data_IF_521245469826
#
_entry.id   IF_521245469826
#
_cell.length_a   1.000
_cell.length_b   1.000
_cell.length_c   1.000
_cell.angle_alpha   90.00
_cell.angle_beta   90.00
_cell.angle_gamma   90.00
#
_symmetry.space_group_name_H-M   'P 1'
#
loop_
_entity.id
_entity.type
_entity.pdbx_description
1 polymer ?
#
# COMPACT_ATOMS: atom_id res chain seq x y z
N UNK A 1 -48.28 -4.15 53.55
CA UNK A 1 -48.12 -2.84 52.67
C UNK A 1 -46.93 -2.59 52.79
N UNK A 2 -45.89 -3.06 51.91
CA UNK A 2 -44.40 -2.61 51.58
C UNK A 2 -44.14 -2.94 50.31
N UNK A 3 -44.41 -3.35 48.76
CA UNK A 3 -43.86 -3.77 48.29
C UNK A 3 -44.27 -3.65 46.20
N UNK A 4 -44.09 -2.34 46.52
CA UNK A 4 -44.81 -1.71 45.12
C UNK A 4 -43.50 -0.22 44.59
N UNK A 5 -41.98 -0.32 44.96
CA UNK A 5 -41.33 0.88 44.66
C UNK A 5 -40.06 0.50 43.85
N UNK A 6 -39.88 -1.09 44.20
CA UNK A 6 -38.49 -1.34 43.47
C UNK A 6 -39.04 -1.82 41.59
N UNK A 7 -39.78 -1.70 41.01
CA UNK A 7 -40.05 -1.84 39.84
C UNK A 7 -39.82 -0.68 38.70
N UNK A 8 -39.59 0.68 39.10
CA UNK A 8 -39.62 1.65 38.22
C UNK A 8 -38.09 1.91 37.80
N UNK A 9 -37.00 2.11 38.58
CA UNK A 9 -35.45 2.44 38.52
C UNK A 9 -34.72 1.64 37.89
N UNK A 10 -35.02 0.32 37.38
CA UNK A 10 -34.08 -0.64 36.41
C UNK A 10 -34.26 -0.27 35.63
N UNK A 11 -34.98 0.57 34.35
CA UNK A 11 -34.92 0.83 33.10
C UNK A 11 -33.86 2.14 32.91
N UNK A 12 -34.02 2.68 33.41
CA UNK A 12 -33.03 4.05 33.51
C UNK A 12 -31.63 4.42 33.79
N UNK A 13 -31.84 3.27 34.57
CA UNK A 13 -30.17 2.87 35.23
C UNK A 13 -29.53 2.46 33.81
N UNK A 14 -30.41 1.26 33.22
CA UNK A 14 -29.62 0.10 32.30
C UNK A 14 -29.33 1.19 30.88
N UNK A 15 -30.22 2.35 30.87
CA UNK A 15 -29.83 3.35 29.71
C UNK A 15 -29.10 4.11 29.88
N UNK A 16 -28.72 4.75 30.97
CA UNK A 16 -27.77 5.53 31.29
C UNK A 16 -26.66 4.72 31.15
N UNK A 17 -26.31 3.74 31.71
CA UNK A 17 -24.65 2.96 31.50
C UNK A 17 -24.77 2.36 29.79
N UNK A 18 -25.76 2.31 28.97
CA UNK A 18 -25.46 2.06 27.57
C UNK A 18 -25.18 2.91 26.81
N UNK A 19 -25.88 4.13 27.37
CA UNK A 19 -25.65 5.51 26.56
C UNK A 19 -24.14 6.15 26.83
N UNK A 20 -23.92 5.80 28.69
CA UNK A 20 -22.49 6.45 28.79
C UNK A 20 -21.71 5.84 27.86
N UNK A 21 -21.41 4.49 27.68
CA UNK A 21 -20.64 3.57 26.98
C UNK A 21 -20.65 3.96 25.69
N UNK A 22 -21.47 4.67 25.02
CA UNK A 22 -21.77 4.86 23.35
C UNK A 22 -20.77 6.46 23.59
N UNK A 23 -20.72 7.21 24.47
CA UNK A 23 -19.86 8.18 24.37
C UNK A 23 -18.59 8.33 25.24
N UNK A 24 -18.14 7.51 25.36
CA UNK A 24 -16.78 7.10 26.23
C UNK A 24 -15.93 7.85 24.89
N UNK A 25 -15.51 8.43 25.24
CA UNK A 25 -14.43 9.13 24.25
C UNK A 25 -13.25 8.31 24.31
N UNK A 26 -12.95 7.47 22.76
CA UNK A 26 -11.57 6.52 22.98
C UNK A 26 -10.78 7.16 23.06
N UNK A 27 -9.66 6.85 23.90
CA UNK A 27 -8.26 7.59 24.43
C UNK A 27 -7.44 7.39 23.64
N UNK A 28 -7.46 8.72 23.38
CA UNK A 28 -6.51 9.51 22.30
C UNK A 28 -5.16 8.21 21.86
N UNK A 29 -5.18 7.36 20.93
CA UNK A 29 -4.17 6.76 20.38
C UNK A 29 -3.07 7.69 20.37
N UNK A 30 -1.83 7.06 20.67
CA UNK A 30 -0.46 7.79 20.46
C UNK A 30 -0.31 8.31 19.31
N UNK A 31 0.09 9.67 18.91
CA UNK A 31 0.98 9.91 17.66
C UNK A 31 2.17 9.87 17.22
N UNK A 32 2.29 9.01 16.17
CA UNK A 32 3.74 8.58 16.23
C UNK A 32 4.57 9.47 15.00
N UNK A 33 5.86 10.04 15.55
CA UNK A 33 6.73 10.58 15.10
C UNK A 33 7.28 10.32 13.65
N UNK A 34 6.98 11.27 12.86
CA UNK A 34 7.68 10.80 11.56
C UNK A 34 8.59 10.10 10.74
N UNK A 35 9.52 10.60 11.58
CA UNK A 35 10.93 9.84 11.75
C UNK A 35 10.70 8.64 12.36
N UNK A 36 9.86 7.91 13.24
CA UNK A 36 9.63 6.48 13.28
C UNK A 36 8.57 6.49 12.31
N UNK A 37 7.69 7.04 12.18
CA UNK A 37 6.87 6.72 11.13
C UNK A 37 7.62 5.74 9.59
N UNK A 38 8.43 6.93 9.25
CA UNK A 38 9.21 6.50 8.06
C UNK A 38 10.31 5.22 8.33
N UNK A 39 11.23 5.25 9.03
CA UNK A 39 11.94 4.10 9.36
C UNK A 39 11.00 2.53 9.31
N UNK A 40 9.66 2.69 9.87
CA UNK A 40 8.73 1.02 10.21
C UNK A 40 8.17 1.15 9.00
N UNK A 41 7.66 1.94 8.25
CA UNK A 41 7.78 2.08 6.25
C UNK A 41 8.81 1.38 5.38
N UNK A 42 10.13 2.01 6.08
CA UNK A 42 11.58 1.67 5.30
C UNK A 42 11.73 0.14 5.87
N UNK A 43 11.61 -0.19 6.29
CA UNK A 43 11.52 -1.56 7.42
C UNK A 43 10.94 -2.58 6.41
N UNK A 44 9.55 -2.23 6.43
CA UNK A 44 8.64 -2.90 5.78
C UNK A 44 9.07 -2.74 4.06
N UNK A 45 9.08 -2.15 3.56
CA UNK A 45 9.59 -1.93 2.22
C UNK A 45 11.08 -2.84 1.79
N UNK A 46 12.07 -3.07 2.80
CA UNK A 46 12.98 -3.99 2.46
C UNK A 46 12.74 -4.80 3.47
N UNK A 47 12.13 -5.46 3.84
CA UNK A 47 11.61 -6.95 3.94
C UNK A 47 10.89 -7.86 2.98
N UNK A 48 10.01 -7.02 2.03
CA UNK A 48 9.46 -7.43 1.25
C UNK A 48 10.32 -7.36 -0.01
N UNK A 49 11.49 -6.21 -0.08
CA UNK A 49 12.49 -6.29 -1.62
C UNK A 49 13.29 -7.59 -1.13
N UNK A 50 13.91 -7.64 0.04
CA UNK A 50 14.74 -8.95 0.25
C UNK A 50 14.13 -10.41 0.06
N UNK A 51 12.74 -10.41 0.50
CA UNK A 51 12.47 -11.93 -0.06
C UNK A 51 12.12 -12.30 -1.27
N UNK A 52 12.59 -11.56 -2.04
CA UNK A 52 12.22 -12.45 -3.54
C UNK A 52 14.04 -12.91 -3.92
N UNK A 53 14.18 -14.31 -4.63
CA UNK A 53 14.87 -15.25 -4.82
C UNK A 53 15.23 -15.32 -6.33
N UNK A 54 15.50 -15.55 -7.48
CA UNK A 54 16.34 -13.85 -7.44
C UNK A 54 15.81 -12.99 -7.05
N UNK A 55 17.02 -11.78 -6.44
CA UNK A 55 16.30 -10.42 -6.42
C UNK A 55 15.71 -9.90 -7.02
N UNK A 56 14.14 -8.86 -6.59
CA UNK A 56 13.55 -7.71 -7.50
C UNK A 56 14.30 -6.55 -7.86
N UNK A 57 14.14 -6.46 -8.82
CA UNK A 57 14.98 -4.51 -8.46
C UNK A 57 13.71 -3.70 -8.78
N UNK A 58 13.89 -2.66 -7.48
CA UNK A 58 12.65 -1.97 -6.91
C UNK A 58 13.44 -0.28 -7.62
N UNK A 59 12.22 0.40 -7.89
CA UNK A 59 12.52 2.13 -8.30
C UNK A 59 13.11 2.40 -6.32
N UNK A 60 12.98 3.43 -6.43
CA UNK A 60 13.52 4.04 -5.12
C UNK A 60 11.65 4.54 -4.60
N UNK A 61 11.73 4.51 -3.26
CA UNK A 61 10.43 4.58 -2.90
C UNK A 61 10.00 6.35 -2.69
N UNK A 62 8.67 6.68 -3.07
CA UNK A 62 7.67 7.87 -2.75
C UNK A 62 7.06 7.93 -1.76
N UNK A 63 7.28 9.11 -0.68
CA UNK A 63 6.74 9.03 0.13
C UNK A 63 5.34 10.46 -0.04
N UNK A 64 4.21 9.66 0.53
CA UNK A 64 2.81 11.37 0.55
C UNK A 64 2.22 11.15 1.89
N UNK A 65 2.34 12.10 2.58
CA UNK A 65 1.28 12.17 3.57
C UNK A 65 0.42 13.55 3.26
N UNK A 66 -1.02 12.76 4.48
CA UNK A 66 -2.41 13.06 3.99
C UNK A 66 -2.75 13.51 5.07
N UNK A 67 -3.23 14.90 5.88
CA UNK A 67 -3.43 15.24 7.03
C UNK A 67 -4.92 15.11 7.13
N UNK A 68 -4.96 14.11 8.43
CA UNK A 68 -6.38 13.89 8.74
C UNK A 68 -7.07 14.98 8.90
N UNK A 69 -8.45 14.98 8.22
CA UNK A 69 -9.61 16.35 8.81
C UNK A 69 -10.45 15.58 9.54
N UNK A 70 -10.94 16.78 9.74
CA UNK A 70 -12.46 16.13 11.12
C UNK A 70 -13.36 15.99 10.04
N UNK A 71 -14.31 15.01 10.72
CA UNK A 71 -15.38 13.92 9.96
C UNK A 71 -16.07 15.25 9.05
N UNK A 72 -16.60 16.00 9.45
CA UNK A 72 -17.51 16.88 9.20
C UNK A 72 -16.69 17.89 8.19
N UNK A 73 -16.73 18.35 7.07
CA UNK A 73 -16.13 19.55 5.88
C UNK A 73 -17.29 20.03 5.84
N UNK A 74 -18.03 21.03 6.74
CA UNK A 74 -19.16 21.89 6.52
C UNK A 74 -18.56 23.13 5.61
N UNK A 75 -19.70 24.01 5.80
CA UNK A 75 -19.58 25.68 4.96
C UNK A 75 -18.19 26.50 5.78
N UNK A 76 -18.08 25.81 7.31
CA UNK A 76 -16.67 26.45 8.09
C UNK A 76 -15.22 25.63 7.38
N UNK A 77 -15.25 24.84 7.01
CA UNK A 77 -14.42 23.96 6.05
C UNK A 77 -13.84 22.84 7.35
N UNK A 78 -13.00 22.44 6.93
CA UNK A 78 -12.61 20.88 7.48
C UNK A 78 -11.31 21.90 8.43
N UNK A 79 -11.35 21.51 9.76
CA UNK A 79 -9.94 20.94 10.49
C UNK A 79 -8.74 20.18 10.65
N UNK A 80 -7.61 20.23 10.96
CA UNK A 80 -6.79 19.18 10.69
C UNK A 80 -6.64 18.78 12.00
N UNK A 81 -6.51 17.52 12.26
CA UNK A 81 -6.34 16.65 13.53
C UNK A 81 -5.51 16.99 14.30
N UNK A 82 -3.99 16.91 13.72
CA UNK A 82 -2.38 17.20 13.92
C UNK A 82 -2.28 15.73 13.67
N UNK A 83 -3.08 15.05 13.21
CA UNK A 83 -2.63 13.25 12.63
C UNK A 83 -2.65 13.56 11.03
N UNK A 84 -2.03 12.40 10.81
CA UNK A 84 -1.29 12.60 9.25
C UNK A 84 -1.66 11.02 8.59
N UNK A 85 -1.92 10.55 7.48
CA UNK A 85 -1.19 9.36 6.96
C UNK A 85 -0.11 9.61 6.44
N UNK A 86 0.71 8.43 6.44
CA UNK A 86 1.96 8.25 5.47
C UNK A 86 2.11 7.54 4.89
N UNK A 87 1.74 7.58 3.75
CA UNK A 87 2.36 6.47 2.72
C UNK A 87 3.57 6.07 1.65
N UNK A 88 3.99 5.38 1.71
CA UNK A 88 5.07 5.15 0.72
C UNK A 88 4.89 4.12 -0.07
N UNK A 89 5.55 4.70 -1.64
CA UNK A 89 5.26 4.09 -2.68
C UNK A 89 6.47 3.44 -2.86
N UNK A 90 6.36 1.89 -4.19
CA UNK A 90 7.49 1.52 -4.77
C UNK A 90 7.07 0.92 -5.90
N UNK A 91 7.42 0.90 -6.83
CA UNK A 91 7.46 0.08 -8.03
C UNK A 91 9.20 -0.51 -8.38
N UNK A 92 8.47 -1.86 -8.77
CA UNK A 92 9.58 -2.72 -9.60
C UNK A 92 9.93 -2.27 -11.30
N UNK A 93 11.25 -2.05 -11.16
CA UNK A 93 11.97 -1.45 -12.47
C UNK A 93 11.98 -3.12 -13.71
N UNK A 94 11.54 -4.18 -13.31
CA UNK A 94 11.06 -5.14 -13.88
C UNK A 94 10.16 -5.65 -14.68
N UNK A 95 9.85 -5.76 -15.64
CA UNK A 95 8.40 -6.46 -16.09
C UNK A 95 8.45 -8.06 -15.59
N UNK A 96 6.99 -8.04 -14.64
CA UNK A 96 6.55 -9.84 -14.46
C UNK A 96 6.12 -10.27 -15.98
N UNK A 97 6.87 -11.38 -16.24
CA UNK A 97 6.16 -11.91 -17.39
C UNK A 97 4.88 -12.73 -16.45
N UNK A 98 3.62 -12.63 -17.50
CA UNK A 98 2.44 -13.25 -17.17
C UNK A 98 1.95 -14.71 -16.67
N UNK A 99 3.21 -15.64 -17.04
CA UNK A 99 3.42 -16.93 -16.64
C UNK A 99 4.33 -17.09 -15.37
N UNK A 100 4.70 -15.95 -14.72
CA UNK A 100 4.93 -15.66 -13.07
C UNK A 100 4.24 -15.05 -12.24
N UNK A 101 3.49 -14.35 -13.01
CA UNK A 101 2.56 -12.89 -12.15
C UNK A 101 1.92 -13.39 -10.92
N UNK A 102 1.69 -14.61 -10.41
CA UNK A 102 1.25 -15.33 -9.37
C UNK A 102 2.68 -15.59 -8.13
N UNK A 103 3.78 -15.60 -8.44
CA UNK A 103 4.94 -15.87 -7.64
C UNK A 103 5.16 -14.58 -6.98
N UNK A 104 5.07 -13.78 -6.97
CA UNK A 104 5.66 -12.73 -6.30
C UNK A 104 4.33 -12.39 -5.34
N UNK A 105 3.30 -12.67 -5.73
CA UNK A 105 2.25 -12.46 -4.65
C UNK A 105 2.03 -14.16 -3.40
N UNK A 106 2.32 -15.02 -4.03
CA UNK A 106 2.73 -16.08 -2.72
C UNK A 106 4.13 -15.49 -1.77
N UNK A 107 4.87 -15.57 -2.64
CA UNK A 107 6.06 -15.07 -1.74
C UNK A 107 5.56 -13.96 -1.00
N UNK A 108 5.25 -12.19 -1.13
CA UNK A 108 4.88 -11.28 -0.19
C UNK A 108 3.60 -12.11 0.89
N UNK A 109 2.40 -12.61 0.06
CA UNK A 109 1.90 -13.64 0.87
C UNK A 109 2.37 -14.50 2.49
N UNK A 110 3.23 -15.43 1.63
CA UNK A 110 3.89 -15.73 2.82
C UNK A 110 5.24 -14.91 3.77
N UNK A 111 5.57 -14.11 3.28
CA UNK A 111 6.29 -12.80 4.20
C UNK A 111 5.62 -12.12 5.72
N UNK A 112 4.34 -11.72 5.02
CA UNK A 112 3.39 -11.23 5.75
C UNK A 112 2.75 -12.03 6.68
N UNK A 113 2.09 -12.93 6.14
CA UNK A 113 1.54 -14.52 7.10
C UNK A 113 2.75 -14.57 8.24
N UNK A 114 4.13 -14.92 7.79
CA UNK A 114 5.18 -15.58 8.84
C UNK A 114 5.35 -14.08 9.76
N UNK A 115 5.01 -12.87 9.57
CA UNK A 115 5.27 -11.72 10.20
C UNK A 115 3.87 -11.86 11.58
N UNK A 116 2.90 -13.02 11.22
CA UNK A 116 1.76 -12.86 11.88
C UNK A 116 0.32 -11.56 11.48
N UNK A 117 0.48 -11.09 10.52
CA UNK A 117 -0.54 -10.03 9.32
C UNK A 117 -1.81 -11.27 9.39
N UNK A 118 -3.16 -9.75 9.23
CA UNK A 118 -3.84 -10.49 8.66
C UNK A 118 -3.91 -10.39 7.33
N UNK A 119 -3.28 -11.32 6.78
CA UNK A 119 -3.00 -11.15 5.11
C UNK A 119 -4.11 -11.99 4.22
N UNK A 120 -4.73 -11.24 3.85
CA UNK A 120 -6.10 -11.32 2.62
C UNK A 120 -5.38 -10.93 1.04
N UNK A 121 -5.39 -11.86 0.38
CA UNK A 121 -5.70 -11.97 -1.51
C UNK A 121 -6.92 -12.11 -1.88
N UNK A 122 -6.61 -11.03 -2.99
CA UNK A 122 -7.71 -10.91 -4.07
C UNK A 122 -7.25 -10.60 -5.16
N UNK A 123 -7.44 -12.03 -6.18
CA UNK A 123 -6.93 -11.43 -8.00
C UNK A 123 -5.46 -11.21 -7.49
N UNK A 124 -4.82 -10.28 -8.28
CA UNK A 124 -3.85 -9.83 -8.48
C UNK A 124 -3.11 -9.03 -7.45
N UNK A 125 -3.56 -8.98 -5.96
CA UNK A 125 -3.52 -7.91 -4.89
C UNK A 125 -3.02 -9.24 -3.63
N UNK A 126 -2.04 -8.36 -2.48
CA UNK A 126 -1.92 -9.25 -1.48
C UNK A 126 -2.30 -7.90 -0.78
N UNK A 127 -2.82 -7.92 0.49
CA UNK A 127 -3.07 -6.69 1.61
C UNK A 127 -2.73 -7.25 2.90
N UNK A 128 -2.37 -6.18 3.91
CA UNK A 128 -2.52 -6.26 5.17
C UNK A 128 -3.33 -4.96 5.83
N UNK A 129 -4.58 -4.89 6.12
CA UNK A 129 -5.43 -3.72 6.94
C UNK A 129 -5.52 -4.59 8.39
N UNK A 130 -4.72 -3.26 8.93
CA UNK A 130 -4.76 -2.98 10.43
C UNK A 130 -5.10 -1.72 10.85
N UNK A 131 -5.43 -1.06 12.08
CA UNK A 131 -5.46 0.27 12.48
C UNK A 131 -4.47 0.85 12.58
N UNK A 132 -3.45 0.40 12.60
CA UNK A 132 -2.42 1.39 12.52
C UNK A 132 -1.27 0.63 11.25
N UNK A 133 -1.34 0.06 10.54
CA UNK A 133 -0.53 -0.01 9.22
C UNK A 133 -1.55 -1.01 7.86
N UNK A 134 -1.70 -0.48 7.11
CA UNK A 134 -2.25 -1.08 6.07
C UNK A 134 -0.72 -1.03 5.09
N UNK A 135 -1.15 -2.41 4.40
CA UNK A 135 0.38 -2.82 3.28
C UNK A 135 -0.38 -3.25 2.13
N UNK A 136 0.28 -3.25 0.75
CA UNK A 136 -0.49 -3.70 -0.30
C UNK A 136 0.50 -3.92 -1.43
N UNK A 137 0.22 -4.94 -2.30
CA UNK A 137 0.95 -5.32 -2.88
C UNK A 137 0.11 -5.70 -4.22
N UNK A 138 0.28 -5.39 -5.66
CA UNK A 138 -0.28 -6.14 -6.52
C UNK A 138 1.08 -6.07 -7.41
N UNK A 139 0.65 -7.17 -8.17
CA UNK A 139 1.22 -7.36 -9.99
C UNK A 139 0.23 -6.64 -11.00
N UNK A 140 0.23 -5.70 -11.71
CA UNK A 140 -0.96 -5.46 -12.80
C UNK A 140 -0.72 -5.84 -13.87
N UNK A 141 -1.65 -5.96 -14.54
CA UNK A 141 -1.65 -6.75 -16.05
C UNK A 141 -0.91 -6.82 -16.92
N UNK A 142 -0.23 -5.13 -17.22
CA UNK A 142 0.76 -5.02 -17.32
C UNK A 142 2.62 -5.83 -17.16
N UNK A 143 1.84 -6.38 -15.73
CA UNK A 143 3.35 -7.25 -15.41
C UNK A 143 4.06 -6.02 -14.33
N UNK A 144 3.43 -4.95 -13.87
CA UNK A 144 3.93 -3.98 -12.93
C UNK A 144 4.00 -4.36 -11.77
N UNK A 145 4.74 -4.57 -11.02
CA UNK A 145 4.51 -5.27 -9.38
C UNK A 145 4.80 -3.06 -8.60
N UNK A 146 3.82 -3.71 -7.77
CA UNK A 146 3.61 -1.96 -6.97
C UNK A 146 3.65 -2.29 -5.58
N UNK A 147 4.74 -1.95 -4.67
CA UNK A 147 4.18 -2.02 -2.72
C UNK A 147 4.19 -0.44 -2.50
N UNK A 148 2.89 -1.03 -1.74
CA UNK A 148 2.55 0.52 -1.07
C UNK A 148 2.20 0.12 0.61
N UNK A 149 2.93 0.85 1.64
CA UNK A 149 2.95 0.81 3.00
C UNK A 149 2.17 1.85 3.61
N UNK A 150 1.20 2.02 4.38
CA UNK A 150 0.66 3.28 5.15
C UNK A 150 0.64 3.21 6.21
N UNK A 151 0.98 3.90 7.22
CA UNK A 151 0.32 4.22 8.71
C UNK A 151 -0.38 5.85 9.08
N UNK A 152 -0.98 5.07 9.46
CA UNK A 152 -1.86 5.87 10.29
C UNK A 152 -1.29 6.51 12.06
N UNK A 153 -2.20 7.53 12.02
CA UNK A 153 -1.61 8.38 13.15
C UNK A 153 -0.59 8.67 13.06
N UNK A 154 0.28 9.53 12.12
CA UNK A 154 1.67 9.92 12.20
C UNK A 154 1.32 11.46 12.22
N UNK A 155 2.19 12.23 13.28
CA UNK A 155 2.39 13.45 13.26
C UNK A 155 2.25 14.54 11.93
N UNK A 156 1.00 15.25 12.06
CA UNK A 156 0.87 16.15 10.92
C UNK A 156 1.74 17.02 10.85
N UNK A 157 2.86 17.32 9.92
CA UNK A 157 3.92 18.49 9.52
C UNK A 157 3.70 19.15 8.34
N UNK A 158 2.22 19.28 7.73
CA UNK A 158 2.39 19.80 6.26
C UNK A 158 2.33 21.11 6.50
N UNK A 159 2.21 22.20 8.09
CA UNK A 159 1.92 23.48 8.27
C UNK A 159 3.90 23.91 8.48
N UNK A 160 4.64 23.07 8.00
CA UNK A 160 5.71 23.56 8.72
C UNK A 160 6.96 23.44 7.55
N UNK A 161 5.91 23.82 6.36
CA UNK A 161 7.35 23.83 4.41
C UNK A 161 8.43 22.84 4.63
N UNK A 162 7.74 21.57 5.09
CA UNK A 162 9.02 20.28 4.76
C UNK A 162 9.24 20.29 3.05
N UNK A 163 10.06 21.25 3.05
CA UNK A 163 10.90 21.40 1.64
C UNK A 163 11.86 20.13 2.21
N UNK A 164 11.29 18.73 1.43
CA UNK A 164 12.41 17.73 1.90
C UNK A 164 11.56 16.28 2.20
N UNK A 165 11.22 16.02 0.43
CA UNK A 165 10.99 14.41 0.71
C UNK A 165 9.18 14.14 0.49
N UNK A 166 8.35 14.89 1.22
CA UNK A 166 6.76 14.98 1.22
C UNK A 166 6.29 15.53 0.25
N UNK A 167 6.10 14.88 -1.17
CA UNK A 167 5.02 15.13 -1.95
C UNK A 167 6.17 15.39 -3.07
N UNK A 168 7.00 14.80 -3.67
CA UNK A 168 7.21 13.79 -4.98
C UNK A 168 5.68 13.24 -5.56
N UNK A 169 5.42 14.09 -7.07
CA UNK A 169 4.45 14.21 -7.88
C UNK A 169 4.01 12.22 -8.01
N UNK A 170 2.80 12.16 -8.61
CA UNK A 170 2.03 10.73 -8.68
C UNK A 170 4.03 9.73 -9.02
N UNK A 171 3.91 8.67 -8.98
CA UNK A 171 4.86 7.77 -9.39
C UNK A 171 4.26 7.53 -11.15
N UNK A 172 5.16 7.70 -11.61
CA UNK A 172 5.17 7.60 -12.87
C UNK A 172 5.39 6.19 -13.58
N UNK A 173 4.66 4.60 -13.21
CA UNK A 173 4.50 3.62 -13.14
C UNK A 173 5.02 3.08 -14.44
N UNK A 174 4.71 3.71 -15.46
CA UNK A 174 4.96 3.93 -16.56
C UNK A 174 6.41 3.24 -17.54
N UNK A 175 6.93 4.44 -16.67
CA UNK A 175 8.39 5.14 -17.05
C UNK A 175 9.01 4.04 -15.57
N UNK A 176 9.09 3.70 -14.54
CA UNK A 176 9.42 2.55 -13.54
C UNK A 176 9.48 1.31 -14.08
N UNK A 177 8.05 0.83 -14.69
CA UNK A 177 8.37 -0.34 -15.07
C UNK A 177 8.62 -0.84 -16.40
N UNK A 178 9.51 -1.83 -16.63
CA UNK A 178 10.01 -2.49 -17.87
C UNK A 178 11.55 -1.21 -17.83
N UNK A 179 11.85 -0.82 -17.22
CA UNK A 179 13.08 -0.09 -17.71
C UNK A 179 14.67 -0.92 -17.14
N UNK A 180 14.25 -2.48 -17.04
CA UNK A 180 14.86 -3.25 -16.87
C UNK A 180 14.59 -4.60 -17.38
N UNK A 181 15.12 -5.43 -18.14
CA UNK A 181 15.36 -7.11 -18.25
C UNK A 181 15.50 -7.85 -17.20
N UNK A 182 15.20 -8.60 -16.76
CA UNK A 182 15.50 -9.49 -15.98
C UNK A 182 15.38 -11.09 -16.79
N UNK A 183 16.49 -11.49 -16.60
CA UNK A 183 16.37 -13.13 -17.29
C UNK A 183 15.25 -13.99 -16.59
N UNK A 184 15.28 -13.84 -15.06
CA UNK A 184 13.85 -14.66 -14.52
C UNK A 184 12.53 -14.24 -14.66
N UNK A 185 12.66 -13.16 -14.04
CA UNK A 185 11.50 -12.33 -14.10
C UNK A 185 10.87 -11.80 -15.50
N UNK A 186 11.20 -11.53 -16.09
CA UNK A 186 10.42 -11.11 -17.57
C UNK A 186 10.58 -12.03 -18.20
N UNK A 187 11.01 -13.22 -18.24
CA UNK A 187 10.33 -14.17 -19.08
C UNK A 187 9.97 -15.48 -18.65
N UNK A 188 9.05 -16.28 -19.89
CA UNK A 188 8.66 -17.14 -19.80
C UNK A 188 9.32 -18.39 -18.90
N UNK A 189 8.52 -18.88 -18.00
CA UNK A 189 9.22 -20.36 -17.12
C UNK A 189 9.49 -21.10 -17.67
N UNK A 190 9.01 -21.16 -18.74
CA UNK A 190 9.27 -22.81 -19.88
C UNK A 190 10.24 -22.32 -20.93
N UNK A 191 10.65 -20.91 -20.88
CA UNK A 191 11.57 -20.51 -22.01
C UNK A 191 12.17 -19.50 -21.64
N UNK A 192 13.30 -19.37 -20.54
CA UNK A 192 14.09 -18.18 -20.24
C UNK A 192 14.78 -17.76 -21.16
N UNK A 193 15.19 -16.48 -21.38
CA UNK A 193 15.42 -15.74 -22.33
C UNK A 193 16.85 -16.36 -22.13
N UNK A 194 17.50 -16.66 -23.91
CA UNK A 194 19.28 -16.58 -23.28
C UNK A 194 19.51 -15.30 -23.63
N UNK A 195 21.03 -15.67 -22.95
CA UNK A 195 21.89 -13.88 -22.99
C UNK A 195 22.16 -13.38 -23.90
N UNK A 196 21.86 -14.19 -24.90
CA UNK A 196 22.27 -13.38 -26.49
C UNK A 196 20.90 -13.17 -27.34
N UNK A 197 19.89 -13.10 -26.65
CA UNK A 197 18.56 -12.49 -27.35
C UNK A 197 18.33 -11.06 -26.64
N UNK A 198 19.39 -10.59 -25.82
CA UNK A 198 18.83 -9.54 -24.85
C UNK A 198 19.64 -8.33 -25.73
N UNK A 199 19.34 -8.23 -27.19
CA UNK A 199 19.68 -6.84 -27.73
C UNK A 199 19.13 -5.55 -27.36
N UNK A 200 19.89 -4.58 -27.64
CA UNK A 200 18.94 -2.92 -26.91
C UNK A 200 17.37 -3.09 -27.89
N UNK A 201 16.44 -3.26 -27.37
CA UNK A 201 14.94 -3.07 -27.72
C UNK A 201 14.77 -2.39 -29.62
N UNK A 202 14.44 -3.42 -30.00
CA UNK A 202 14.66 -3.48 -31.40
C UNK A 202 12.70 -2.91 -31.79
N UNK A 203 12.97 -1.96 -32.07
CA UNK A 203 12.15 -1.25 -32.56
C UNK A 203 11.14 -2.05 -33.61
N UNK A 204 10.11 -3.30 -33.15
CA UNK A 204 9.51 -3.88 -34.55
C UNK A 204 8.98 -3.29 -35.48
N UNK A 205 10.09 -3.84 -36.62
CA UNK A 205 9.68 -3.36 -37.93
C UNK A 205 8.38 -3.93 -38.49
N UNK A 206 7.52 -3.05 -38.80
CA UNK A 206 6.19 -3.21 -39.30
C UNK A 206 6.41 -4.01 -40.42
N UNK A 207 5.22 -4.98 -40.62
CA UNK A 207 5.61 -6.05 -42.14
C UNK A 207 5.10 -4.83 -43.33
N UNK A 208 6.22 -5.13 -43.92
CA UNK A 208 5.93 -5.04 -45.26
C UNK A 208 4.27 -4.53 -45.75
N UNK A 209 3.87 -3.57 -46.59
CA UNK A 209 2.07 -3.31 -46.96
C UNK A 209 2.09 -4.38 -48.28
N UNK A 210 1.42 -5.44 -47.82
CA UNK A 210 0.84 -6.09 -49.04
C UNK A 210 0.64 -5.60 -50.61
N UNK A 211 0.91 -5.96 -51.49
CA UNK A 211 0.99 -5.78 -52.69
C UNK A 211 -0.84 -5.58 -53.20
N UNK A 212 -1.03 -4.47 -53.43
CA UNK A 212 -2.57 -4.72 -54.43
C UNK A 212 -2.64 -5.17 -55.85
N UNK A 213 -3.40 -5.84 -55.28
CA UNK A 213 -4.08 -7.09 -56.97
C UNK A 213 -4.97 -5.77 -57.22
N UNK A 214 -4.18 -5.73 -58.61
CA UNK A 214 -5.52 -4.85 -59.68
C UNK A 214 -6.61 -6.01 -60.69
#
# INVERSE_FOLDING_TARGET
MRAAVWRKTVPGVLLALLVGWYVWPEPDKPIMPVEQAQHRIEAELADVAGAFHPGLQWAEARYESEPNLTGFCGTSGCKKTGRAEMTAKQAAKVRISSTRDHEPLDIVQALWAAKGYPVHREGWAVEVNSSELSLWFVVGVNGCAELRATLSDVKDTSDNNMEGGFGQGPLDYAASCASVDDPYWSHDAANPARPEEVGPSGIGSLPPPSPRVS
#
